data_IF_013939656754
#
_entry.id   IF_013939656754
#
_cell.length_a   1.000
_cell.length_b   1.000
_cell.length_c   1.000
_cell.angle_alpha   90.00
_cell.angle_beta   90.00
_cell.angle_gamma   90.00
#
_symmetry.space_group_name_H-M   'P 1'
#
loop_
_entity.id
_entity.type
_entity.pdbx_description
1 polymer ?
#
# COMPACT_ATOMS: atom_id res chain seq x y z
N UNK A 1 -6.65 -31.33 23.89
CA UNK A 1 -5.96 -32.46 22.69
C UNK A 1 -5.78 -32.00 21.15
N UNK A 2 -5.35 -30.87 21.01
CA UNK A 2 -5.31 -30.74 19.57
C UNK A 2 -4.62 -29.83 19.17
N UNK A 3 -3.22 -30.38 19.69
CA UNK A 3 -2.02 -30.40 18.62
C UNK A 3 -1.11 -31.05 18.20
N UNK A 4 -2.19 -32.53 18.31
CA UNK A 4 -1.75 -33.82 17.20
C UNK A 4 -2.01 -33.78 16.11
N UNK A 5 -3.81 -32.94 15.55
CA UNK A 5 -4.06 -32.97 14.58
C UNK A 5 -3.87 -31.50 13.87
N UNK A 6 -3.02 -30.64 13.82
CA UNK A 6 -2.30 -29.35 13.70
C UNK A 6 -0.88 -29.88 12.71
N UNK A 7 -0.49 -30.35 13.59
CA UNK A 7 0.73 -31.31 13.07
C UNK A 7 0.63 -32.45 12.45
N UNK A 8 -0.62 -33.11 11.76
CA UNK A 8 -0.52 -33.59 11.41
C UNK A 8 -1.12 -33.26 10.05
N UNK A 9 -1.96 -31.96 10.08
CA UNK A 9 -2.23 -31.22 8.81
C UNK A 9 -1.23 -30.86 7.82
N UNK A 10 -0.38 -30.16 8.84
CA UNK A 10 0.89 -29.10 8.64
C UNK A 10 1.76 -30.75 7.63
N UNK A 11 1.79 -31.47 8.20
CA UNK A 11 2.48 -32.53 7.68
C UNK A 11 2.07 -33.54 6.22
N UNK A 12 0.65 -32.97 5.75
CA UNK A 12 0.26 -33.72 4.87
C UNK A 12 0.21 -32.62 3.88
N UNK A 13 0.09 -31.16 4.40
CA UNK A 13 0.72 -30.03 3.31
C UNK A 13 2.06 -30.21 2.90
N UNK A 14 3.13 -30.32 3.44
CA UNK A 14 4.28 -30.67 3.11
C UNK A 14 4.43 -31.61 2.52
N UNK A 15 3.68 -32.46 2.15
CA UNK A 15 3.89 -33.92 1.60
C UNK A 15 3.50 -33.58 0.30
N UNK A 16 2.40 -32.56 0.52
CA UNK A 16 1.33 -32.32 -1.05
C UNK A 16 2.34 -31.22 -1.85
N UNK A 17 2.91 -30.09 -1.52
CA UNK A 17 4.16 -29.42 -1.69
C UNK A 17 5.27 -30.36 -2.28
N UNK A 18 6.16 -31.13 -1.41
CA UNK A 18 6.73 -31.85 -2.32
C UNK A 18 6.18 -32.74 -3.51
N UNK A 19 5.30 -33.15 -3.30
CA UNK A 19 4.60 -33.87 -4.55
C UNK A 19 4.93 -33.19 -5.76
N UNK A 20 3.87 -31.94 -5.71
CA UNK A 20 3.95 -30.99 -6.71
C UNK A 20 5.01 -30.14 -7.10
N UNK A 21 5.80 -30.11 -6.60
CA UNK A 21 7.76 -29.91 -6.86
C UNK A 21 8.33 -31.03 -7.64
N UNK A 22 7.80 -32.20 -7.19
CA UNK A 22 8.66 -33.23 -7.97
C UNK A 22 7.71 -33.56 -9.28
N UNK A 23 6.52 -32.98 -9.63
CA UNK A 23 5.83 -33.49 -10.49
C UNK A 23 6.24 -32.06 -11.59
N UNK A 24 6.43 -30.96 -11.31
CA UNK A 24 6.57 -30.10 -12.53
C UNK A 24 8.30 -29.64 -12.38
N UNK A 25 9.10 -30.88 -11.71
CA UNK A 25 10.58 -30.35 -11.70
C UNK A 25 11.26 -28.98 -11.42
N UNK A 26 10.22 -28.63 -10.22
CA UNK A 26 10.63 -27.32 -9.81
C UNK A 26 11.85 -27.88 -8.34
N UNK A 27 13.31 -26.88 -8.48
CA UNK A 27 13.53 -27.06 -7.53
C UNK A 27 13.67 -25.78 -6.24
N UNK A 28 14.45 -25.73 -5.08
CA UNK A 28 14.41 -24.69 -4.37
C UNK A 28 14.95 -23.90 -4.84
N UNK A 29 16.31 -24.14 -5.32
CA UNK A 29 16.84 -22.64 -6.10
C UNK A 29 16.01 -21.93 -6.99
N UNK A 30 15.11 -22.65 -7.88
CA UNK A 30 14.54 -21.64 -8.71
C UNK A 30 13.19 -21.24 -8.27
N UNK A 31 12.71 -21.53 -7.12
CA UNK A 31 11.43 -21.15 -6.12
C UNK A 31 12.30 -19.86 -6.18
N UNK A 32 13.25 -19.90 -4.93
CA UNK A 32 14.53 -18.82 -4.54
C UNK A 32 14.47 -17.89 -5.82
N UNK A 33 14.99 -18.12 -6.95
CA UNK A 33 15.36 -16.95 -7.91
C UNK A 33 14.12 -16.52 -8.72
N UNK A 34 12.95 -17.17 -8.46
CA UNK A 34 11.26 -16.42 -8.75
C UNK A 34 11.06 -15.81 -7.57
N UNK A 35 11.45 -14.88 -6.78
CA UNK A 35 11.33 -14.61 -5.31
C UNK A 35 10.04 -14.80 -4.70
N UNK A 36 9.92 -16.40 -4.76
CA UNK A 36 8.35 -16.91 -4.16
C UNK A 36 8.98 -16.65 -2.40
N UNK A 37 9.89 -16.47 -2.14
CA UNK A 37 10.01 -15.84 -0.41
C UNK A 37 10.35 -14.60 -0.38
N UNK A 38 10.46 -13.73 -1.37
CA UNK A 38 10.47 -12.19 -0.72
C UNK A 38 9.80 -11.27 -0.09
N UNK A 39 10.12 -10.55 0.42
CA UNK A 39 8.95 -9.74 0.86
C UNK A 39 8.49 -9.15 0.36
N UNK A 40 6.96 -8.56 0.80
CA UNK A 40 6.21 -7.92 -0.32
C UNK A 40 6.89 -6.86 -0.55
N UNK A 41 6.86 -6.03 -1.90
CA UNK A 41 7.07 -5.05 -2.45
C UNK A 41 6.50 -3.48 -1.46
N UNK A 42 7.59 -2.41 -1.39
CA UNK A 42 6.85 -1.64 -0.54
C UNK A 42 5.86 -1.04 -0.87
N UNK A 43 4.97 -0.59 -0.46
CA UNK A 43 3.15 0.15 -0.75
C UNK A 43 3.99 1.27 -1.50
N UNK A 44 3.36 1.54 -2.51
CA UNK A 44 3.58 2.84 -3.49
C UNK A 44 3.56 4.01 -2.52
N UNK A 45 4.61 5.25 -3.06
CA UNK A 45 4.45 6.35 -2.28
C UNK A 45 3.03 6.54 -2.56
N UNK A 46 2.96 7.44 -1.76
CA UNK A 46 1.31 8.12 -1.27
C UNK A 46 1.80 9.21 -2.62
N UNK A 47 0.09 9.18 -2.70
CA UNK A 47 0.47 10.87 -4.09
C UNK A 47 0.67 12.21 -3.50
N UNK A 48 1.47 12.86 -4.35
CA UNK A 48 2.13 14.40 -3.74
C UNK A 48 0.92 14.54 -3.45
N UNK A 49 1.07 15.58 -2.08
CA UNK A 49 0.03 16.22 -1.44
C UNK A 49 -0.91 17.39 -2.05
N UNK A 50 -1.91 17.37 -2.32
CA UNK A 50 -2.48 18.69 -3.61
C UNK A 50 -2.53 19.94 -2.71
N UNK A 51 -1.59 20.55 -3.71
CA UNK A 51 -1.38 21.57 -2.86
C UNK A 51 -2.38 22.67 -3.47
N UNK A 52 -2.96 23.91 -2.48
CA UNK A 52 -3.50 24.73 -3.07
C UNK A 52 -2.78 26.38 -3.08
N UNK A 53 -2.76 27.12 -3.77
CA UNK A 53 -2.68 28.18 -4.07
C UNK A 53 -3.37 29.80 -3.78
N UNK A 54 -3.32 30.96 -3.41
CA UNK A 54 -4.01 31.85 -4.09
C UNK A 54 -3.21 32.88 -4.86
N UNK A 55 -3.44 33.88 -5.28
CA UNK A 55 -3.28 34.96 -5.97
C UNK A 55 -2.18 36.02 -5.57
N UNK A 56 -2.06 35.54 -4.15
CA UNK A 56 -1.25 36.14 -3.33
C UNK A 56 0.28 35.10 -2.80
N UNK A 57 0.12 34.10 -3.37
CA UNK A 57 1.41 33.42 -3.29
C UNK A 57 1.29 32.59 -2.29
N UNK A 58 -0.02 32.42 -1.55
CA UNK A 58 -0.09 31.81 -0.29
C UNK A 58 -0.18 30.13 -0.50
N UNK A 59 0.09 29.16 0.00
CA UNK A 59 0.00 27.91 -0.08
C UNK A 59 -0.13 27.26 0.89
N UNK A 60 -1.14 25.96 0.54
CA UNK A 60 -1.51 24.53 1.64
C UNK A 60 -1.27 23.80 1.18
N UNK A 61 -0.99 22.90 1.62
CA UNK A 61 -0.53 21.33 1.23
C UNK A 61 -1.79 20.05 1.49
N UNK A 62 -2.91 20.91 1.91
CA UNK A 62 -4.18 20.47 1.89
C UNK A 62 -3.97 19.13 3.37
N UNK A 63 -3.09 19.30 4.54
CA UNK A 63 -2.60 18.77 5.25
C UNK A 63 -3.20 19.99 6.51
N UNK A 64 -3.50 19.21 7.79
CA UNK A 64 -3.67 20.22 9.18
C UNK A 64 -4.34 21.15 8.78
N UNK A 65 -4.58 22.12 9.63
CA UNK A 65 -5.46 22.92 9.55
C UNK A 65 -5.93 24.37 8.64
N UNK A 66 -6.97 24.58 8.44
CA UNK A 66 -6.89 25.44 6.61
C UNK A 66 -6.91 26.71 7.24
N UNK A 67 -5.68 27.48 6.48
CA UNK A 67 -5.18 28.83 6.89
C UNK A 67 -6.08 29.74 6.31
N UNK A 68 -6.64 30.95 7.16
CA UNK A 68 -7.17 32.28 7.46
C UNK A 68 -7.62 32.46 6.06
N UNK A 69 -6.93 33.06 5.03
CA UNK A 69 -7.09 33.07 3.46
C UNK A 69 -8.02 31.80 2.77
N UNK A 70 -7.85 30.93 2.87
CA UNK A 70 -8.69 29.94 2.37
C UNK A 70 -9.85 29.57 2.99
N UNK A 71 -10.02 29.70 4.64
CA UNK A 71 -11.61 29.90 5.74
C UNK A 71 -12.00 30.86 4.84
N UNK A 72 -11.77 32.38 4.45
CA UNK A 72 -12.21 33.72 4.32
C UNK A 72 -12.65 32.98 3.01
N UNK A 73 -12.17 32.64 2.05
CA UNK A 73 -13.13 32.69 0.62
C UNK A 73 -13.98 31.50 1.01
N UNK A 74 -14.17 30.38 1.38
CA UNK A 74 -15.01 29.06 1.43
C UNK A 74 -16.08 29.83 2.34
N UNK A 75 -15.70 30.87 3.21
CA UNK A 75 -16.95 31.36 3.55
C UNK A 75 -18.05 32.40 3.00
N UNK A 76 -17.23 32.75 2.25
CA UNK A 76 -17.77 33.74 1.07
C UNK A 76 -18.60 32.83 -0.16
N UNK A 77 -18.41 31.19 0.06
CA UNK A 77 -19.04 30.37 -0.78
C UNK A 77 -18.06 30.04 -2.12
N UNK A 78 -16.74 30.26 -2.31
CA UNK A 78 -16.29 29.82 -3.17
C UNK A 78 -15.70 28.48 -2.54
N UNK A 79 -15.39 27.64 -3.68
CA UNK A 79 -14.85 25.95 -3.44
C UNK A 79 -13.27 26.24 -3.51
N UNK A 80 -12.76 25.57 -2.32
CA UNK A 80 -11.49 24.97 -2.53
C UNK A 80 -10.72 24.57 -3.34
N UNK A 81 -11.63 23.60 -4.21
CA UNK A 81 -10.88 23.37 -5.30
C UNK A 81 -10.38 24.16 -5.93
N UNK A 82 -11.33 25.77 -6.55
CA UNK A 82 -10.70 26.81 -7.43
C UNK A 82 -9.08 27.00 -7.02
N UNK A 83 -8.87 27.17 -5.89
CA UNK A 83 -7.22 27.08 -5.33
C UNK A 83 -6.44 26.07 -5.69
N UNK A 84 -7.09 24.78 -6.17
CA UNK A 84 -6.11 23.74 -6.27
C UNK A 84 -5.16 23.80 -7.17
N UNK A 85 -3.84 23.55 -7.10
CA UNK A 85 -2.73 23.74 -8.05
C UNK A 85 -2.45 22.34 -8.41
N UNK A 86 -2.15 21.36 -9.31
CA UNK A 86 -2.18 20.33 -9.82
C UNK A 86 -0.66 19.88 -10.71
#
# INVERSE_FOLDING_TARGET
>A
MTTKTANNERAAAIRWIQAQMADYGLTLEELEAAGCFDPPPPPPPPPPPVCYRNAQGMSWDGQGEMPDWLQRAVNAGQSVEFYRVG
#
